data_IF_384514669334
#
_entry.id   IF_384514669334
#
_cell.length_a   1.000
_cell.length_b   1.000
_cell.length_c   1.000
_cell.angle_alpha   90.00
_cell.angle_beta   90.00
_cell.angle_gamma   90.00
#
_symmetry.space_group_name_H-M   'P 1'
#
loop_
_entity.id
_entity.type
_entity.pdbx_description
1 polymer ?
#
# COMPACT_ATOMS: atom_id res chain seq x y z
N UNK A 1 8.72 11.00 -13.51
CA UNK A 1 9.17 11.59 -12.19
C UNK A 1 7.61 12.29 -11.95
N UNK A 2 7.16 11.58 -10.89
CA UNK A 2 5.87 12.12 -9.95
C UNK A 2 5.98 11.66 -8.36
N UNK A 3 6.47 12.28 -8.09
CA UNK A 3 7.02 12.74 -6.71
C UNK A 3 5.07 12.92 -5.67
N UNK A 4 5.04 12.39 -4.21
CA UNK A 4 3.70 12.56 -4.16
C UNK A 4 4.11 13.02 -2.26
N UNK A 5 4.18 13.76 -1.80
CA UNK A 5 4.07 14.45 -0.36
C UNK A 5 3.20 14.39 0.46
N UNK A 6 2.88 14.33 1.42
CA UNK A 6 2.21 14.45 2.72
C UNK A 6 2.05 15.35 3.60
N UNK A 7 0.51 16.25 3.76
CA UNK A 7 0.52 17.48 4.73
C UNK A 7 -0.19 16.92 5.63
N UNK A 8 -0.35 17.51 7.34
CA UNK A 8 -1.68 17.82 8.15
C UNK A 8 -1.65 18.81 8.71
N UNK A 9 -2.79 19.42 8.78
CA UNK A 9 -3.79 20.34 10.22
C UNK A 9 -4.87 19.25 10.62
N UNK A 10 -5.47 20.34 11.60
CA UNK A 10 -5.83 19.68 12.90
C UNK A 10 -7.89 18.89 13.21
N UNK A 11 -7.69 17.99 14.39
CA UNK A 11 -8.76 17.08 14.44
C UNK A 11 -9.88 17.85 14.81
N UNK A 12 -11.01 16.66 14.35
CA UNK A 12 -12.14 16.10 15.15
C UNK A 12 -13.28 16.03 13.49
N UNK A 13 -13.23 14.64 13.21
CA UNK A 13 -14.25 14.36 12.27
C UNK A 13 -14.55 13.06 12.62
N UNK A 14 -15.87 11.94 12.74
CA UNK A 14 -16.47 11.15 12.06
C UNK A 14 -15.68 9.96 11.64
N UNK A 15 -15.00 10.39 9.95
CA UNK A 15 -13.86 10.03 9.41
C UNK A 15 -12.65 9.67 10.11
N UNK A 16 -12.20 10.44 11.28
CA UNK A 16 -11.48 10.50 12.05
C UNK A 16 -10.94 10.39 13.28
N UNK A 17 -12.17 9.43 14.30
CA UNK A 17 -12.52 9.87 15.57
C UNK A 17 -10.79 8.88 16.03
N UNK A 18 -9.93 8.53 15.41
CA UNK A 18 -8.54 8.29 15.37
C UNK A 18 -7.20 9.33 15.21
N UNK A 19 -7.21 10.37 15.09
CA UNK A 19 -6.04 10.73 14.54
C UNK A 19 -5.47 11.69 15.81
N UNK A 20 -5.61 11.72 17.54
CA UNK A 20 -4.80 12.07 18.16
C UNK A 20 -3.72 11.53 19.09
N UNK A 21 -2.88 10.60 18.12
CA UNK A 21 -2.13 9.62 18.73
C UNK A 21 -1.57 9.25 17.62
N UNK A 22 -0.57 9.81 16.39
CA UNK A 22 -0.09 9.41 15.22
C UNK A 22 1.86 9.75 15.63
N UNK A 23 2.09 9.03 15.54
CA UNK A 23 3.52 7.83 15.07
C UNK A 23 3.06 7.99 13.41
N UNK A 24 3.75 7.97 12.52
CA UNK A 24 3.35 8.08 10.91
C UNK A 24 2.68 6.81 10.29
N UNK A 25 2.00 5.91 10.84
CA UNK A 25 1.96 4.62 10.07
C UNK A 25 0.81 4.46 9.20
N UNK A 26 -0.21 5.20 8.74
CA UNK A 26 -1.40 4.68 7.95
C UNK A 26 -1.46 5.39 6.82
N UNK A 27 -0.74 5.00 5.62
CA UNK A 27 -1.42 5.04 4.14
C UNK A 27 -0.55 4.08 3.14
N UNK A 28 -1.22 3.06 2.70
CA UNK A 28 -0.97 2.36 1.75
C UNK A 28 -1.20 2.98 0.46
N UNK A 29 -0.53 3.53 -0.38
CA UNK A 29 -0.06 3.44 -1.94
C UNK A 29 -0.22 2.68 -2.62
N UNK A 30 -1.08 1.85 -3.52
CA UNK A 30 -0.12 1.00 -4.30
C UNK A 30 -0.45 1.64 -5.69
N UNK A 31 0.28 1.94 -6.58
CA UNK A 31 0.55 2.35 -8.15
C UNK A 31 0.75 1.07 -8.73
N UNK A 32 0.12 0.49 -9.68
CA UNK A 32 -0.28 -0.35 -10.94
C UNK A 32 0.25 0.14 -11.94
N UNK A 33 1.89 0.35 -13.20
CA UNK A 33 1.17 0.90 -14.33
C UNK A 33 1.08 -0.24 -15.31
N UNK A 34 -0.46 -0.26 -15.30
CA UNK A 34 -0.60 -1.15 -16.64
C UNK A 34 -0.48 -1.01 -18.04
N UNK A 35 1.04 -1.22 -18.95
CA UNK A 35 1.39 -0.87 -20.19
C UNK A 35 0.98 -2.07 -20.93
N UNK A 36 -0.48 -2.52 -21.43
CA UNK A 36 -0.97 -2.41 -22.05
C UNK A 36 -1.99 -2.24 -23.22
N UNK A 37 -1.73 -1.77 -24.47
CA UNK A 37 -2.08 -1.58 -25.53
C UNK A 37 -1.32 -1.55 -26.54
N UNK A 38 -1.50 -2.72 -27.10
CA UNK A 38 -0.79 -3.10 -28.33
C UNK A 38 -0.75 -2.22 -29.44
N UNK A 39 -0.64 -1.74 -30.40
CA UNK A 39 -1.06 -0.46 -31.60
C UNK A 39 -0.70 -1.37 -32.53
N UNK A 40 -1.03 -1.94 -33.05
CA UNK A 40 -0.75 -2.37 -34.51
C UNK A 40 -0.33 -1.30 -35.52
N UNK A 41 0.90 -1.47 -35.74
CA UNK A 41 1.41 -0.40 -37.17
C UNK A 41 1.13 -0.70 -38.20
N UNK A 42 0.09 -0.16 -38.49
CA UNK A 42 -0.16 0.29 -40.06
C UNK A 42 0.32 1.46 -40.46
N UNK A 43 1.32 0.94 -41.34
CA UNK A 43 2.08 2.45 -42.28
C UNK A 43 0.63 2.80 -43.32
N UNK A 44 1.17 4.21 -43.10
CA UNK A 44 0.10 5.18 -44.33
C UNK A 44 1.08 6.16 -44.55
N UNK A 45 1.28 6.52 -45.82
CA UNK A 45 2.15 6.97 -46.55
C UNK A 45 0.60 8.29 -46.70
N UNK A 46 1.76 10.04 -46.44
CA UNK A 46 1.27 10.78 -46.97
C UNK A 46 1.72 12.31 -46.67
N UNK A 47 1.71 13.29 -47.70
CA UNK A 47 2.69 13.93 -47.60
C UNK A 47 3.16 15.01 -46.84
N UNK A 48 4.29 15.63 -46.90
CA UNK A 48 4.94 16.57 -46.27
C UNK A 48 4.34 18.43 -46.77
N UNK A 49 4.41 19.09 -45.62
CA UNK A 49 4.80 20.55 -45.61
C UNK A 49 5.09 20.79 -44.83
N UNK A 50 6.73 21.03 -45.46
CA UNK A 50 7.72 21.75 -44.20
C UNK A 50 7.62 23.37 -44.12
N UNK A 51 7.20 23.67 -43.42
CA UNK A 51 7.36 25.15 -42.35
C UNK A 51 8.71 25.56 -42.41
N UNK A 52 9.32 26.14 -43.19
CA UNK A 52 10.51 26.66 -43.00
C UNK A 52 10.49 27.94 -42.13
N UNK A 53 11.46 27.94 -41.17
CA UNK A 53 11.79 28.69 -39.92
C UNK A 53 13.07 28.74 -40.08
N UNK A 54 13.67 30.30 -40.16
CA UNK A 54 14.85 30.52 -41.16
C UNK A 54 16.05 30.34 -39.82
N UNK A 55 17.51 30.99 -40.09
CA UNK A 55 18.58 30.14 -38.99
C UNK A 55 18.64 31.37 -37.91
N UNK A 56 18.62 29.82 -36.63
CA UNK A 56 18.65 30.75 -35.39
C UNK A 56 20.27 30.87 -35.15
N UNK A 57 21.12 31.84 -34.53
CA UNK A 57 22.27 32.26 -33.72
C UNK A 57 22.90 30.97 -33.55
N UNK A 58 24.30 30.82 -33.11
CA UNK A 58 24.93 29.40 -32.22
C UNK A 58 25.05 30.11 -30.96
N UNK A 59 24.20 29.59 -29.87
CA UNK A 59 24.82 29.81 -28.62
C UNK A 59 25.92 29.13 -28.44
N UNK A 60 27.06 29.57 -27.92
CA UNK A 60 28.51 29.28 -27.26
C UNK A 60 28.20 29.22 -26.02
N UNK A 61 27.93 27.57 -26.12
CA UNK A 61 28.24 26.79 -24.76
C UNK A 61 29.51 27.21 -24.36
N UNK A 62 30.02 27.28 -23.27
CA UNK A 62 30.51 27.75 -22.06
C UNK A 62 30.67 26.22 -21.26
N UNK A 63 32.03 25.45 -21.52
CA UNK A 63 31.89 24.44 -20.01
C UNK A 63 32.49 25.18 -18.85
N UNK A 64 31.63 24.87 -17.73
CA UNK A 64 32.44 25.33 -16.47
C UNK A 64 32.54 24.36 -15.65
N UNK A 65 33.56 24.53 -15.16
CA UNK A 65 34.31 22.84 -14.01
C UNK A 65 32.62 23.05 -12.81
N UNK A 66 32.14 21.98 -12.74
CA UNK A 66 31.18 21.65 -11.60
C UNK A 66 31.75 20.49 -10.77
N UNK A 67 32.44 19.67 -11.34
CA UNK A 67 32.72 18.43 -10.70
C UNK A 67 32.88 18.31 -9.21
N UNK A 68 31.89 18.65 -7.91
CA UNK A 68 31.75 17.92 -7.39
C UNK A 68 30.17 17.98 -6.46
N UNK A 69 29.33 17.47 -7.13
CA UNK A 69 27.95 17.22 -6.74
C UNK A 69 27.21 16.11 -7.60
N UNK A 70 27.76 15.53 -8.46
CA UNK A 70 27.41 14.40 -9.35
C UNK A 70 27.60 12.91 -8.61
N UNK A 71 28.26 12.63 -7.74
CA UNK A 71 28.33 11.19 -7.06
C UNK A 71 28.00 11.39 -5.99
N UNK A 72 26.66 11.94 -5.48
CA UNK A 72 26.11 11.43 -4.17
C UNK A 72 24.51 10.78 -4.44
N UNK A 73 24.00 10.63 -5.50
CA UNK A 73 22.75 10.48 -6.26
C UNK A 73 22.84 9.65 -7.38
N UNK A 74 24.29 8.83 -7.63
CA UNK A 74 24.23 7.72 -8.20
C UNK A 74 24.30 5.92 -7.13
N UNK A 75 23.07 6.14 -6.78
CA UNK A 75 23.14 5.05 -5.70
C UNK A 75 23.12 3.63 -7.07
N UNK A 76 24.38 2.56 -6.75
CA UNK A 76 24.19 1.47 -7.13
C UNK A 76 23.41 0.03 -6.06
N UNK A 77 21.86 0.67 -5.22
CA UNK A 77 21.40 0.06 -4.34
C UNK A 77 20.78 -1.01 -5.24
N UNK A 78 21.27 -2.08 -5.43
CA UNK A 78 20.83 -3.68 -5.89
C UNK A 78 19.76 -4.36 -5.08
N UNK A 79 19.17 -3.41 -3.67
CA UNK A 79 18.10 -3.53 -2.72
C UNK A 79 19.15 -4.55 -1.67
N UNK A 80 20.36 -4.83 -1.99
CA UNK A 80 21.46 -5.69 -0.72
C UNK A 80 21.03 -5.15 0.15
N UNK A 81 21.34 -4.09 0.52
CA UNK A 81 21.60 -3.20 1.98
C UNK A 81 20.18 -3.04 2.58
N UNK A 82 18.78 -3.61 1.91
CA UNK A 82 17.69 -3.59 2.38
C UNK A 82 17.46 -5.16 2.65
N UNK A 83 17.78 -6.49 2.22
CA UNK A 83 18.11 -7.33 2.40
C UNK A 83 19.21 -7.54 3.31
N UNK A 84 20.03 -7.24 4.03
CA UNK A 84 20.91 -6.98 5.00
C UNK A 84 19.82 -7.16 6.50
N UNK A 85 19.41 -5.27 5.63
CA UNK A 85 18.79 -5.27 6.93
C UNK A 85 17.29 -5.99 7.86
N UNK A 86 16.58 -6.22 6.61
CA UNK A 86 15.62 -7.19 7.19
C UNK A 86 15.31 -8.59 6.80
N UNK A 87 16.81 -9.39 6.75
CA UNK A 87 17.11 -10.62 7.00
C UNK A 87 16.35 -11.43 7.98
N UNK A 88 17.13 -10.49 9.36
CA UNK A 88 16.96 -11.14 10.47
C UNK A 88 15.19 -11.40 11.00
N UNK A 89 14.46 -10.49 10.59
CA UNK A 89 13.31 -10.29 10.45
C UNK A 89 12.57 -11.58 9.55
N UNK A 90 12.60 -11.29 8.57
CA UNK A 90 12.37 -12.64 7.31
C UNK A 90 12.79 -14.10 7.94
N UNK A 91 13.70 -14.40 8.50
CA UNK A 91 14.01 -15.35 9.40
C UNK A 91 13.13 -16.15 10.19
N UNK A 92 12.86 -14.62 11.69
CA UNK A 92 12.15 -14.96 12.54
C UNK A 92 10.66 -15.24 11.95
N UNK A 93 10.36 -15.13 10.89
CA UNK A 93 9.00 -14.81 10.39
C UNK A 93 9.09 -16.65 9.11
N UNK A 94 10.10 -16.89 8.96
CA UNK A 94 10.50 -18.32 8.78
C UNK A 94 10.34 -19.53 9.60
N UNK A 95 10.72 -18.55 10.67
CA UNK A 95 11.03 -19.77 11.82
C UNK A 95 9.72 -20.31 11.93
N UNK A 96 8.50 -19.25 12.38
CA UNK A 96 7.04 -19.99 12.36
C UNK A 96 6.25 -20.25 11.91
N UNK A 97 6.72 -20.80 10.02
CA UNK A 97 6.13 -21.52 9.27
C UNK A 97 5.71 -23.00 9.49
N UNK A 98 6.38 -23.38 10.61
CA UNK A 98 6.04 -25.06 10.95
C UNK A 98 5.30 -24.80 12.12
N UNK A 99 5.25 -24.08 12.96
CA UNK A 99 4.18 -24.28 13.71
C UNK A 99 2.68 -23.16 13.44
N UNK A 100 2.97 -22.02 12.73
CA UNK A 100 1.31 -21.67 11.90
C UNK A 100 1.27 -22.68 11.03
N UNK A 101 1.67 -23.35 10.59
CA UNK A 101 1.23 -24.58 9.07
C UNK A 101 0.44 -25.58 10.23
N UNK A 102 0.59 -26.07 10.99
CA UNK A 102 0.57 -27.14 11.95
C UNK A 102 -1.38 -26.52 12.42
N UNK A 103 -1.19 -25.32 12.53
CA UNK A 103 -2.66 -24.91 13.30
C UNK A 103 -3.86 -24.82 12.30
N UNK A 104 -5.06 -24.92 12.81
CA UNK A 104 -6.11 -25.30 12.30
C UNK A 104 -6.87 -23.61 12.11
N UNK A 105 -7.94 -23.81 10.80
CA UNK A 105 -8.51 -22.51 10.94
C UNK A 105 -9.09 -21.92 11.49
N UNK A 106 -9.83 -22.23 13.08
CA UNK A 106 -10.47 -21.89 14.04
C UNK A 106 -8.94 -21.28 14.74
N UNK A 107 -7.77 -21.87 15.12
CA UNK A 107 -6.82 -21.35 15.60
C UNK A 107 -5.84 -20.32 15.10
N UNK A 108 -5.84 -20.23 13.20
CA UNK A 108 -5.74 -19.15 13.14
C UNK A 108 -6.22 -17.46 13.21
N UNK A 109 -7.66 -17.83 12.77
CA UNK A 109 -8.33 -16.72 13.72
C UNK A 109 -8.15 -16.47 14.91
N UNK A 110 -8.42 -17.50 15.96
CA UNK A 110 -7.89 -16.97 17.51
C UNK A 110 -7.02 -16.24 17.60
N UNK A 111 -5.49 -16.84 16.90
CA UNK A 111 -4.26 -15.95 16.64
C UNK A 111 -4.57 -14.33 16.45
N UNK A 112 -5.63 -14.03 15.94
CA UNK A 112 -5.50 -12.99 15.12
C UNK A 112 -6.35 -11.82 16.23
N UNK A 113 -7.55 -12.86 17.07
CA UNK A 113 -7.71 -12.29 18.51
C UNK A 113 -6.77 -11.82 19.78
N UNK A 114 -5.56 -12.63 19.86
CA UNK A 114 -4.77 -12.86 21.08
C UNK A 114 -3.98 -11.53 20.07
N UNK A 115 -3.32 -11.60 19.33
CA UNK A 115 -2.47 -10.64 18.43
C UNK A 115 -3.26 -8.70 18.70
N UNK A 116 -4.51 -8.53 18.57
CA UNK A 116 -5.41 -7.75 18.87
C UNK A 116 -5.63 -6.98 20.15
N UNK A 117 -5.64 -8.21 20.95
CA UNK A 117 -5.44 -8.16 22.81
C UNK A 117 -4.00 -7.79 22.95
N UNK A 118 -2.83 -8.03 22.69
CA UNK A 118 -1.78 -7.37 22.65
C UNK A 118 -1.82 -6.26 22.13
N UNK A 119 -1.82 -5.74 21.12
CA UNK A 119 -1.81 -4.78 20.20
C UNK A 119 -2.63 -3.41 21.29
N UNK A 120 -3.18 -4.05 21.83
CA UNK A 120 -4.45 -3.15 22.72
C UNK A 120 -3.84 -2.56 24.07
N UNK A 121 -2.87 -3.83 24.78
CA UNK A 121 -2.43 -3.66 25.65
C UNK A 121 -1.00 -3.13 25.81
N UNK A 122 -0.51 -2.98 24.30
CA UNK A 122 0.63 -1.58 24.23
C UNK A 122 1.61 -2.34 23.97
N UNK A 123 1.92 -3.60 23.19
CA UNK A 123 2.87 -4.31 22.53
C UNK A 123 2.79 -3.45 20.54
N UNK A 124 4.10 -2.76 20.93
CA UNK A 124 4.34 -2.62 19.70
C UNK A 124 4.16 -3.37 18.16
N UNK A 125 3.81 -2.79 17.54
CA UNK A 125 3.27 -3.79 15.91
C UNK A 125 4.27 -4.46 15.45
N UNK A 126 6.08 -3.79 15.88
CA UNK A 126 7.32 -3.93 15.30
C UNK A 126 7.05 -5.38 15.80
N UNK A 127 6.76 -5.54 17.08
CA UNK A 127 7.13 -6.48 18.03
C UNK A 127 5.86 -7.75 17.31
N UNK A 128 4.71 -7.28 17.37
CA UNK A 128 3.79 -8.17 16.95
C UNK A 128 4.74 -8.73 15.13
N UNK A 129 4.82 -8.30 14.28
CA UNK A 129 5.01 -8.39 12.76
C UNK A 129 5.31 -9.92 12.33
N UNK A 130 6.64 -10.75 13.77
CA UNK A 130 6.71 -12.22 12.56
C UNK A 130 5.71 -13.25 12.93
N UNK A 131 4.92 -12.90 14.31
CA UNK A 131 3.97 -13.41 14.28
C UNK A 131 2.76 -13.37 13.22
N UNK A 132 2.46 -11.83 13.03
CA UNK A 132 1.47 -11.43 12.06
C UNK A 132 1.49 -11.98 10.87
N UNK A 133 2.81 -11.24 10.74
CA UNK A 133 3.21 -11.80 9.08
C UNK A 133 3.09 -13.23 8.68
N UNK A 134 3.76 -14.47 9.38
CA UNK A 134 3.78 -15.57 9.63
C UNK A 134 2.14 -15.99 9.35
N UNK A 135 1.50 -15.81 9.95
CA UNK A 135 -0.12 -16.05 10.41
C UNK A 135 -0.84 -15.83 8.74
N UNK A 136 -0.37 -14.17 8.30
CA UNK A 136 -1.07 -13.61 6.76
C UNK A 136 -0.20 -14.76 5.82
N UNK A 137 0.79 -14.87 5.62
CA UNK A 137 1.47 -15.78 4.94
C UNK A 137 0.97 -17.23 4.73
N UNK A 138 0.52 -17.82 5.83
CA UNK A 138 -0.05 -19.20 6.03
C UNK A 138 -1.92 -18.61 5.63
N UNK A 139 -2.30 -17.91 5.77
CA UNK A 139 -3.83 -17.80 5.30
C UNK A 139 -3.76 -17.33 3.85
N UNK A 140 -2.95 -16.54 3.68
CA UNK A 140 -2.79 -16.50 2.03
C UNK A 140 -2.38 -17.90 1.41
N UNK A 141 -1.52 -18.69 1.69
CA UNK A 141 -1.47 -20.02 1.00
C UNK A 141 -2.93 -21.22 1.25
N UNK A 142 -3.38 -20.89 2.15
CA UNK A 142 -5.03 -21.86 2.30
C UNK A 142 -6.03 -20.99 1.26
N UNK A 143 -5.93 -19.52 1.31
CA UNK A 143 -7.28 -19.07 0.81
C UNK A 143 -7.23 -18.69 -0.50
N UNK A 144 -5.67 -18.61 -0.99
CA UNK A 144 -4.98 -17.65 -2.16
C UNK A 144 -4.48 -18.93 -3.33
N UNK A 145 -4.45 -20.17 -2.30
CA UNK A 145 -2.93 -20.66 -3.13
C UNK A 145 -1.43 -20.09 -3.27
N UNK A 146 -1.40 -19.10 -2.89
CA UNK A 146 -0.25 -17.72 -2.49
C UNK A 146 0.57 -18.20 -1.15
N UNK A 147 1.65 -18.67 -1.42
CA UNK A 147 2.53 -18.30 0.10
C UNK A 147 3.71 -17.14 -0.60
N UNK A 148 3.21 -15.80 0.51
CA UNK A 148 4.50 -14.45 0.03
C UNK A 148 5.81 -14.96 -0.30
N UNK A 149 6.33 -14.32 -0.83
CA UNK A 149 7.56 -14.74 -0.99
C UNK A 149 8.30 -14.11 -0.22
N UNK A 150 10.07 -14.06 0.20
CA UNK A 150 10.69 -13.29 1.20
C UNK A 150 10.95 -11.93 1.11
N UNK A 151 11.09 -11.43 -0.51
CA UNK A 151 10.98 -10.33 -0.93
C UNK A 151 9.85 -9.71 -0.76
N UNK A 152 8.64 -10.24 -0.71
CA UNK A 152 7.46 -9.23 -0.83
C UNK A 152 7.16 -9.64 0.57
N UNK A 153 7.41 -9.98 1.88
CA UNK A 153 7.97 -9.64 3.17
C UNK A 153 8.49 -8.46 3.51
N UNK A 154 9.84 -8.65 3.00
CA UNK A 154 10.65 -7.33 2.52
C UNK A 154 10.27 -5.85 1.94
N UNK A 155 9.26 -6.32 1.23
CA UNK A 155 8.39 -5.25 0.62
C UNK A 155 7.24 -4.82 1.42
N UNK A 156 6.50 -5.76 2.26
CA UNK A 156 5.73 -5.41 3.71
C UNK A 156 6.29 -4.55 4.51
N UNK A 157 7.92 -5.10 5.05
CA UNK A 157 8.12 -4.45 6.28
C UNK A 157 8.33 -3.00 5.55
N UNK A 158 8.87 -2.68 4.85
CA UNK A 158 9.17 -1.15 4.11
C UNK A 158 7.75 -0.15 4.08
N UNK A 159 6.70 -0.85 3.61
CA UNK A 159 5.34 -0.06 3.51
C UNK A 159 4.68 0.07 4.55
N UNK A 160 5.37 -1.12 5.79
CA UNK A 160 4.81 -0.66 7.40
C UNK A 160 5.60 0.66 7.62
N UNK A 161 6.77 0.72 7.40
CA UNK A 161 8.00 1.82 8.38
C UNK A 161 7.38 3.19 7.61
N UNK A 162 6.33 2.89 6.57
CA UNK A 162 5.87 4.41 6.28
C UNK A 162 7.06 4.50 4.71
N UNK A 163 7.28 4.06 4.47
CA UNK A 163 8.48 4.21 2.74
C UNK A 163 7.93 3.13 1.70
N UNK A 164 8.73 3.72 0.36
CA UNK A 164 8.00 3.41 -0.57
C UNK A 164 8.76 2.18 -0.66
N UNK A 165 8.01 0.81 -1.16
CA UNK A 165 8.42 -0.29 -1.22
C UNK A 165 8.48 -0.42 -2.89
N UNK A 166 9.55 0.14 -3.75
CA UNK A 166 9.59 -0.36 -4.58
C UNK A 166 9.60 -1.43 -5.45
N UNK A 167 8.89 -2.02 -6.49
CA UNK A 167 8.68 -3.52 -6.77
C UNK A 167 8.41 -3.36 -8.51
N UNK A 168 9.06 -4.13 -8.85
CA UNK A 168 8.78 -4.29 -10.75
C UNK A 168 6.99 -5.27 -11.01
N UNK A 169 6.53 -5.01 -11.97
CA UNK A 169 5.32 -5.34 -12.36
C UNK A 169 5.08 -6.94 -12.32
N UNK A 170 4.17 -7.66 -11.77
CA UNK A 170 4.73 -9.22 -11.44
C UNK A 170 5.29 -9.45 -10.22
N UNK A 171 5.62 -8.70 -9.33
CA UNK A 171 6.27 -8.83 -8.22
C UNK A 171 5.23 -9.22 -6.56
N UNK A 172 3.84 -9.10 -7.39
CA UNK A 172 2.78 -9.26 -6.87
C UNK A 172 2.29 -8.22 -5.32
N UNK A 173 2.75 -6.95 -5.83
CA UNK A 173 2.48 -5.04 -4.89
C UNK A 173 0.63 -5.91 -4.76
N UNK A 174 -0.09 -5.95 -4.63
CA UNK A 174 -1.14 -6.17 -4.42
C UNK A 174 -1.48 -7.47 -3.03
N UNK A 175 -0.66 -8.40 -3.58
CA UNK A 175 -0.44 -9.71 -2.36
C UNK A 175 0.24 -9.15 -1.33
N UNK A 176 1.65 -8.12 -1.09
CA UNK A 176 2.12 -7.57 -0.69
C UNK A 176 1.45 -6.52 0.05
N UNK A 177 0.61 -5.59 -0.10
CA UNK A 177 -0.10 -4.83 0.46
C UNK A 177 -0.87 -5.40 1.98
N UNK A 178 -1.87 -6.78 1.67
CA UNK A 178 -2.38 -7.54 2.69
C UNK A 178 -1.88 -7.80 4.03
N UNK A 179 -0.65 -7.40 3.87
CA UNK A 179 1.00 -8.30 5.10
C UNK A 179 0.62 -6.77 6.11
N UNK A 180 1.25 -5.12 5.65
CA UNK A 180 1.12 -4.37 6.36
C UNK A 180 -0.44 -4.03 6.90
N UNK A 181 -1.24 -4.22 6.05
CA UNK A 181 -2.98 -3.78 6.37
C UNK A 181 -3.02 -4.38 7.32
N UNK A 182 -3.02 -5.94 7.48
CA UNK A 182 -3.13 -7.02 8.54
C UNK A 182 -2.76 -6.00 10.04
N UNK A 183 -1.55 -5.76 9.80
CA UNK A 183 -0.63 -6.15 10.84
C UNK A 183 -1.01 -4.43 11.58
N UNK A 184 -1.22 -3.25 10.88
CA UNK A 184 -1.65 -2.12 11.31
C UNK A 184 -3.35 -2.50 11.51
N UNK A 185 -3.97 -2.95 10.95
CA UNK A 185 -5.54 -3.00 11.48
C UNK A 185 -5.63 -3.77 12.75
N UNK A 186 -4.85 -4.41 13.62
CA UNK A 186 -4.82 -4.87 14.98
C UNK A 186 -4.62 -3.84 15.95
N UNK A 187 -4.17 -2.34 15.63
CA UNK A 187 -4.48 -1.36 16.04
C UNK A 187 -5.60 -0.53 16.73
N UNK A 188 -7.06 -1.44 15.67
CA UNK A 188 -8.21 -0.93 15.87
C UNK A 188 -8.39 0.07 15.31
N UNK A 189 -7.38 1.20 15.02
CA UNK A 189 -7.72 2.46 13.81
C UNK A 189 -8.24 2.69 12.34
N UNK A 190 -8.37 1.37 12.08
CA UNK A 190 -8.66 1.35 10.82
C UNK A 190 -7.68 1.21 9.32
N UNK A 191 -7.62 0.45 8.54
CA UNK A 191 -6.35 0.89 7.29
C UNK A 191 -7.32 1.64 6.20
N UNK A 192 -6.66 2.43 5.33
CA UNK A 192 -6.88 2.69 3.82
C UNK A 192 -5.85 1.79 2.87
N UNK A 193 -6.25 0.98 2.23
CA UNK A 193 -5.48 0.88 1.16
C UNK A 193 -6.30 1.47 -0.38
N UNK A 194 -5.43 2.44 -0.48
CA UNK A 194 -5.64 2.96 -1.79
C UNK A 194 -5.03 2.73 -3.40
N UNK A 195 -6.05 2.62 -3.94
CA UNK A 195 -6.14 2.34 -5.42
C UNK A 195 -6.69 3.58 -6.52
N UNK A 196 -5.92 3.44 -7.49
CA UNK A 196 -6.43 4.37 -8.53
C UNK A 196 -7.27 4.57 -9.13
N UNK A 197 -8.11 3.50 -9.28
CA UNK A 197 -9.69 3.33 -9.52
C UNK A 197 -10.35 2.24 -8.89
N UNK A 198 -11.91 2.53 -9.05
CA UNK A 198 -12.66 2.11 -8.59
C UNK A 198 -12.75 0.37 -8.99
N UNK A 199 -12.30 0.35 -10.32
CA UNK A 199 -12.24 -1.67 -10.49
C UNK A 199 -10.91 -1.75 -9.59
N UNK A 200 -9.97 -1.51 -9.47
CA UNK A 200 -8.79 -2.01 -8.80
C UNK A 200 -9.37 -2.06 -7.42
N UNK A 201 -9.74 -1.14 -6.69
CA UNK A 201 -10.53 -1.29 -4.89
C UNK A 201 -11.30 -2.18 -4.98
N UNK A 202 -12.20 -2.55 -6.04
CA UNK A 202 -13.02 -3.41 -6.12
C UNK A 202 -12.66 -5.23 -5.91
N UNK A 203 -12.08 -5.14 -7.37
CA UNK A 203 -10.84 -6.44 -7.23
C UNK A 203 -10.01 -6.85 -6.06
N UNK A 204 -9.47 -5.99 -5.86
CA UNK A 204 -8.52 -6.03 -4.56
C UNK A 204 -9.17 -6.64 -3.21
N UNK A 205 -10.39 -5.52 -3.02
CA UNK A 205 -10.90 -5.78 -2.00
C UNK A 205 -11.50 -7.37 -2.06
N UNK A 206 -12.55 -7.63 -3.52
CA UNK A 206 -13.11 -9.27 -3.59
C UNK A 206 -11.89 -10.24 -3.40
N UNK A 207 -10.63 -9.94 -4.07
CA UNK A 207 -9.54 -11.16 -4.76
C UNK A 207 -8.68 -10.78 -3.01
N UNK A 208 -8.11 -10.72 -2.75
CA UNK A 208 -6.71 -10.42 -1.97
C UNK A 208 -7.31 -9.92 -0.17
N UNK A 209 -8.64 -9.60 -0.32
CA UNK A 209 -9.40 -9.10 0.96
C UNK A 209 -9.75 -10.07 1.54
N UNK A 210 -10.15 -11.57 0.87
CA UNK A 210 -10.46 -12.64 1.72
C UNK A 210 -9.70 -13.03 2.54
N UNK A 211 -8.46 -13.02 2.30
CA UNK A 211 -7.13 -13.69 3.62
C UNK A 211 -7.87 -12.56 4.93
N UNK A 212 -7.77 -11.07 4.84
CA UNK A 212 -7.95 -10.51 5.92
C UNK A 212 -9.54 -11.13 6.68
N UNK A 213 -10.45 -11.02 6.02
CA UNK A 213 -11.75 -11.48 6.29
C UNK A 213 -11.21 -12.89 7.14
N UNK A 214 -10.88 -14.43 5.94
CA UNK A 214 -10.86 -15.57 6.53
C UNK A 214 -10.12 -15.88 8.18
N UNK A 215 -9.47 -14.64 8.51
CA UNK A 215 -8.43 -14.43 9.70
C UNK A 215 -9.33 -13.44 11.29
N UNK A 216 -10.87 -13.26 10.45
CA UNK A 216 -11.96 -12.51 11.04
C UNK A 216 -11.91 -11.20 11.23
N UNK A 217 -11.07 -10.51 10.37
CA UNK A 217 -11.19 -8.68 10.49
C UNK A 217 -12.35 -8.78 9.51
N UNK A 218 -12.85 -7.45 9.36
CA UNK A 218 -14.02 -6.78 8.38
C UNK A 218 -12.85 -6.22 7.33
N UNK A 219 -13.65 -5.91 6.08
CA UNK A 219 -13.05 -5.30 4.80
C UNK A 219 -13.94 -4.55 4.29
N UNK A 220 -14.11 -3.46 4.44
CA UNK A 220 -15.18 -2.55 3.68
C UNK A 220 -14.35 -2.02 2.38
N UNK A 221 -15.23 -1.50 1.48
CA UNK A 221 -15.03 -0.89 0.26
C UNK A 221 -15.78 0.32 -0.10
N UNK A 222 -15.25 1.14 -0.35
CA UNK A 222 -15.78 2.65 -0.81
C UNK A 222 -15.90 3.05 -2.89
N UNK A 223 -16.74 3.40 -2.74
CA UNK A 223 -17.08 3.42 -4.36
C UNK A 223 -18.30 4.67 -4.81
N UNK A 224 -18.29 5.21 -5.85
CA UNK A 224 -18.87 6.75 -5.87
C UNK A 224 -20.17 6.72 -5.77
N UNK A 225 -21.19 5.99 -5.88
CA UNK A 225 -22.25 5.79 -5.34
C UNK A 225 -22.99 5.34 -4.26
N UNK A 226 -22.23 5.53 -3.07
CA UNK A 226 -22.30 5.27 -1.93
C UNK A 226 -23.11 6.31 -1.22
N UNK A 227 -24.07 5.70 -0.45
CA UNK A 227 -24.90 6.65 0.02
C UNK A 227 -24.04 7.34 1.37
N UNK A 228 -24.24 8.13 2.29
CA UNK A 228 -23.30 8.33 3.54
C UNK A 228 -23.17 7.14 4.78
N UNK A 229 -24.55 6.51 4.77
CA UNK A 229 -24.38 5.87 5.59
C UNK A 229 -23.28 4.41 5.54
N UNK A 230 -23.54 4.01 4.30
CA UNK A 230 -23.33 2.63 3.33
C UNK A 230 -21.36 3.50 3.78
N UNK A 231 -20.71 4.59 2.98
CA UNK A 231 -19.60 4.46 3.48
C UNK A 231 -19.48 4.54 5.00
N UNK A 232 -20.23 5.03 5.93
CA UNK A 232 -19.77 5.37 7.01
C UNK A 232 -19.88 3.74 7.92
N UNK A 233 -20.24 2.88 7.58
CA UNK A 233 -19.92 1.32 7.55
C UNK A 233 -19.09 0.63 7.33
N UNK A 234 -18.60 1.29 5.96
CA UNK A 234 -17.08 0.55 5.14
C UNK A 234 -16.21 1.56 5.80
N UNK A 235 -16.25 2.91 6.05
CA UNK A 235 -14.98 2.89 7.11
C UNK A 235 -14.83 2.45 8.77
N UNK A 236 -15.87 1.96 8.84
CA UNK A 236 -16.09 1.15 10.31
C UNK A 236 -15.18 -0.29 10.30
N UNK A 237 -14.89 -0.57 9.34
CA UNK A 237 -14.28 -1.92 8.26
C UNK A 237 -12.64 -1.90 9.06
N UNK A 238 -12.16 -2.91 9.23
CA UNK A 238 -10.29 -2.93 10.18
C UNK A 238 -9.31 -2.30 8.89
N UNK A 239 -10.14 -2.47 7.67
CA UNK A 239 -9.43 -2.59 6.25
C UNK A 239 -10.52 -1.94 5.54
N UNK A 240 -10.17 -0.88 4.87
CA UNK A 240 -10.82 -0.46 4.14
C UNK A 240 -10.09 0.07 2.51
N UNK A 241 -10.60 -0.63 1.32
CA UNK A 241 -10.62 0.25 -0.34
C UNK A 241 -10.85 0.71 -0.42
N UNK A 242 -10.21 1.87 -1.16
CA UNK A 242 -10.92 3.42 -1.91
C UNK A 242 -9.87 3.94 -2.39
N UNK A 243 -10.51 4.60 -3.69
CA UNK A 243 -9.42 5.64 -4.24
C UNK A 243 -9.04 6.50 -3.88
N UNK A 244 -7.53 7.42 -4.38
CA UNK A 244 -7.51 8.69 -3.81
C UNK A 244 -8.88 9.78 -3.67
N UNK A 245 -9.76 9.51 -5.21
CA UNK A 245 -10.18 10.47 -5.10
C UNK A 245 -11.92 10.39 -4.13
N UNK A 246 -12.01 9.28 -3.83
CA UNK A 246 -13.45 9.14 -3.29
C UNK A 246 -13.00 9.17 -1.68
N UNK A 247 -11.78 9.10 -1.33
CA UNK A 247 -10.99 9.38 0.23
C UNK A 247 -10.94 11.31 0.50
N UNK A 248 -10.51 11.92 -0.72
CA UNK A 248 -10.09 13.16 -0.18
C UNK A 248 -11.82 13.76 -0.86
N UNK A 249 -12.53 13.57 -1.47
CA UNK A 249 -14.02 13.79 -1.30
C UNK A 249 -14.53 13.55 0.13
N UNK A 250 -14.68 12.27 0.37
CA UNK A 250 -15.45 11.92 2.00
C UNK A 250 -14.62 12.97 2.68
N UNK A 251 -13.20 13.46 2.76
CA UNK A 251 -12.56 13.98 3.82
C UNK A 251 -13.34 15.47 3.79
N UNK A 252 -13.37 15.92 2.80
CA UNK A 252 -13.64 17.17 2.71
C UNK A 252 -15.16 17.74 2.99
N UNK A 253 -16.35 16.19 2.95
CA UNK A 253 -17.58 16.55 3.16
C UNK A 253 -17.55 16.27 4.75
N UNK A 254 -16.58 15.80 5.37
CA UNK A 254 -16.82 15.39 6.56
C UNK A 254 -16.32 17.31 7.31
N UNK A 255 -15.72 17.27 6.58
CA UNK A 255 -15.62 18.98 7.37
C UNK A 255 -16.42 19.93 6.36
N UNK A 256 -17.06 20.13 5.84
CA UNK A 256 -17.90 20.95 5.08
C UNK A 256 -19.33 20.26 5.91
N UNK A 257 -19.98 19.06 6.43
CA UNK A 257 -20.85 19.56 6.91
C UNK A 257 -21.33 19.74 8.28
N UNK A 258 -22.30 21.20 8.03
CA UNK A 258 -22.28 22.07 9.14
C UNK A 258 -23.33 21.60 10.28
N UNK A 259 -23.65 20.39 10.05
CA UNK A 259 -24.77 20.20 11.25
C UNK A 259 -24.21 18.72 11.61
N UNK A 260 -23.72 18.18 12.35
CA UNK A 260 -23.53 17.18 13.58
C UNK A 260 -25.05 15.90 13.59
N UNK A 261 -25.02 15.37 12.43
CA UNK A 261 -26.50 14.66 12.39
C UNK A 261 -25.53 13.08 13.84
#
# INVERSE_FOLDING_TARGET
MTSSTVVSPPLNSPALTHLSSLSSTSLLLLTQHNTMMGRSRRRWAGQKKVLDYGPRRPIKTMASLGGLLGGIFKGTDTGESTRQQYGSTVAAVNKLENEVSGLTDAQLRERTFLLKERASKGDSLDSLLPEAFAIVREASKRVLGLRPFDVQLIGAMVLHKGEIAEMRTGEGKTLVAILPAYLNALSGKGVHVVTVNDYLARRDCEWVGQVPRFLGLKVGLIQQDMTSEQRRENYLCDITYVTNSELGFDYLRDNLATEKC
#
